data_IF_851030041994
#
_entry.id   IF_851030041994
#
_cell.length_a   1.000
_cell.length_b   1.000
_cell.length_c   1.000
_cell.angle_alpha   90.00
_cell.angle_beta   90.00
_cell.angle_gamma   90.00
#
_symmetry.space_group_name_H-M   'P 1'
#
loop_
_entity.id
_entity.type
_entity.pdbx_description
1 polymer ?
#
# COMPACT_ATOMS: atom_id res chain seq x y z
N UNK A 1 25.61 10.96 4.86
CA UNK A 1 24.72 11.26 4.29
C UNK A 1 23.26 10.73 4.59
N UNK A 2 22.12 11.10 3.99
CA UNK A 2 20.87 10.63 4.51
C UNK A 2 20.24 10.45 3.59
N UNK A 3 18.75 9.77 4.04
CA UNK A 3 18.13 9.13 2.80
C UNK A 3 16.63 9.13 3.13
N UNK A 4 16.00 9.22 2.49
CA UNK A 4 14.23 9.68 2.23
C UNK A 4 13.93 7.94 2.02
N UNK A 5 12.51 7.49 2.84
CA UNK A 5 12.02 6.53 2.71
C UNK A 5 10.32 6.86 1.85
N UNK A 6 9.98 6.88 0.84
CA UNK A 6 8.76 6.78 0.46
C UNK A 6 7.61 5.65 -0.03
N UNK A 7 6.65 5.62 -0.35
CA UNK A 7 5.91 4.76 -0.79
C UNK A 7 4.61 5.04 -2.04
N UNK A 8 4.78 4.39 -3.34
CA UNK A 8 3.90 4.56 -4.39
C UNK A 8 3.31 3.54 -5.08
N UNK A 9 2.11 3.56 -5.74
CA UNK A 9 1.87 2.42 -6.70
C UNK A 9 1.49 3.07 -8.24
N UNK A 10 2.03 1.98 -8.91
CA UNK A 10 1.17 2.21 -10.34
C UNK A 10 0.66 0.86 -10.78
N UNK A 11 0.03 1.36 -12.24
CA UNK A 11 -0.29 0.61 -13.10
C UNK A 11 -0.19 0.74 -14.63
N UNK A 12 -0.47 0.23 -15.29
CA UNK A 12 -0.26 0.16 -16.96
C UNK A 12 -1.44 2.04 -17.25
N UNK A 13 -2.31 2.31 -16.39
CA UNK A 13 -3.43 3.66 -16.48
C UNK A 13 -2.04 4.55 -15.77
N UNK A 14 -1.27 5.01 -15.37
CA UNK A 14 -0.21 5.34 -14.66
C UNK A 14 0.11 4.98 -12.93
N UNK A 15 0.49 6.40 -12.30
CA UNK A 15 1.23 6.44 -11.28
C UNK A 15 -0.17 6.53 -10.05
N UNK A 16 -0.29 6.25 -8.89
CA UNK A 16 -0.79 6.58 -7.83
C UNK A 16 -0.14 7.91 -7.16
N UNK A 17 -0.71 7.75 -5.66
CA UNK A 17 0.08 9.07 -5.15
C UNK A 17 0.86 8.61 -4.68
N UNK A 18 1.88 8.91 -4.64
CA UNK A 18 3.73 9.05 -3.48
C UNK A 18 3.69 9.50 -2.12
N UNK A 19 4.03 8.84 -0.96
CA UNK A 19 3.74 9.34 0.63
C UNK A 19 5.29 9.08 0.78
N UNK A 20 5.37 10.07 1.87
CA UNK A 20 6.89 10.20 2.37
C UNK A 20 6.76 9.89 3.35
N UNK A 21 7.62 8.58 4.00
CA UNK A 21 7.56 8.21 5.22
C UNK A 21 8.73 8.35 6.21
N UNK A 22 7.88 8.92 7.27
CA UNK A 22 8.96 9.22 8.58
C UNK A 22 9.50 8.05 8.82
N UNK A 23 10.70 7.96 9.32
CA UNK A 23 11.75 6.73 9.44
C UNK A 23 10.82 5.50 9.22
N UNK A 24 11.08 4.15 9.76
CA UNK A 24 10.76 3.13 9.43
C UNK A 24 9.26 2.92 9.35
N UNK A 25 8.90 2.28 8.24
CA UNK A 25 7.21 1.57 7.85
C UNK A 25 7.16 0.49 8.86
N UNK A 26 6.17 0.53 9.98
CA UNK A 26 5.70 -0.35 10.52
C UNK A 26 4.50 -1.02 10.34
N UNK A 27 3.83 -2.28 10.17
CA UNK A 27 2.32 -2.41 9.95
C UNK A 27 1.27 -1.87 10.71
N UNK A 28 1.17 -1.18 11.34
CA UNK A 28 0.56 -0.01 12.27
C UNK A 28 0.13 0.98 10.53
N UNK A 29 1.61 1.59 10.45
CA UNK A 29 1.64 2.78 9.45
C UNK A 29 1.14 2.14 8.17
N UNK A 30 1.72 0.57 7.82
CA UNK A 30 1.09 0.13 6.70
C UNK A 30 -0.52 -0.06 6.30
N UNK A 31 -1.20 -0.54 7.14
CA UNK A 31 -2.35 -0.68 7.29
C UNK A 31 -3.23 0.46 7.59
N UNK A 32 -2.66 1.86 8.18
CA UNK A 32 -3.52 2.81 7.92
C UNK A 32 -3.27 3.55 6.61
N UNK A 33 -2.06 3.37 6.25
CA UNK A 33 -1.96 4.13 4.90
C UNK A 33 -2.68 3.06 3.75
N UNK A 34 -2.83 2.30 3.63
CA UNK A 34 -3.16 1.21 2.91
C UNK A 34 -4.90 1.57 2.62
N UNK A 35 -5.45 1.62 3.80
CA UNK A 35 -7.23 2.45 4.44
C UNK A 35 -6.86 3.50 3.39
N UNK A 36 -6.11 4.79 3.88
CA UNK A 36 -6.61 6.05 3.51
C UNK A 36 -5.79 6.61 2.08
N UNK A 37 -5.36 5.91 1.28
CA UNK A 37 -4.12 6.54 0.17
C UNK A 37 -4.18 5.20 -0.80
N UNK A 38 -3.58 4.04 -0.51
CA UNK A 38 -3.44 2.74 -1.40
C UNK A 38 -5.01 2.93 -1.97
N UNK A 39 -5.95 2.31 -1.03
CA UNK A 39 -7.24 2.23 -1.46
C UNK A 39 -8.06 3.23 -2.41
N UNK A 40 -7.92 4.25 -2.15
CA UNK A 40 -8.32 5.38 -3.47
C UNK A 40 -7.64 5.32 -5.00
N UNK A 41 -6.20 5.59 -4.14
CA UNK A 41 -5.55 5.01 -5.54
C UNK A 41 -5.88 4.16 -6.67
N UNK A 42 -6.03 2.43 -5.75
CA UNK A 42 -5.91 1.72 -6.67
C UNK A 42 -7.32 1.93 -7.19
N UNK A 43 -8.53 2.36 -6.78
CA UNK A 43 -9.73 2.61 -7.52
C UNK A 43 -9.40 3.52 -8.47
N UNK A 44 -8.94 4.34 -8.59
CA UNK A 44 -8.42 5.07 -9.96
C UNK A 44 -7.84 4.71 -10.99
N UNK A 45 -6.61 3.59 -10.22
CA UNK A 45 -5.89 3.06 -11.50
C UNK A 45 -6.00 1.52 -11.83
N UNK A 46 -6.94 1.03 -11.64
CA UNK A 46 -7.74 0.08 -11.82
C UNK A 46 -9.23 -1.14 -11.54
N UNK A 47 -9.61 -1.22 -11.68
CA UNK A 47 -10.76 -1.37 -11.11
C UNK A 47 -11.40 -2.76 -10.58
N UNK A 48 -10.38 -3.69 -12.08
CA UNK A 48 -10.06 -4.83 -11.94
C UNK A 48 -8.54 -5.40 -12.00
N UNK A 49 -7.96 -4.76 -11.12
CA UNK A 49 -6.28 -4.98 -11.21
C UNK A 49 -6.25 -5.54 -9.87
N UNK A 50 -4.70 -6.61 -10.12
CA UNK A 50 -4.67 -7.09 -8.74
C UNK A 50 -3.28 -6.41 -8.14
N UNK A 51 -3.95 -6.32 -6.96
CA UNK A 51 -2.79 -5.07 -6.07
C UNK A 51 -1.20 -6.11 -5.41
N UNK A 52 -0.28 -5.87 -6.41
CA UNK A 52 0.91 -6.45 -5.69
C UNK A 52 1.88 -5.99 -5.09
N UNK A 53 2.35 -6.58 -3.87
CA UNK A 53 3.59 -6.12 -2.92
C UNK A 53 4.10 -7.36 -3.06
N UNK A 54 5.49 -6.87 -2.56
CA UNK A 54 6.64 -7.44 -1.56
C UNK A 54 6.05 -8.88 -0.51
N UNK A 55 6.67 -9.49 0.24
CA UNK A 55 6.41 -10.49 1.22
C UNK A 55 7.45 -9.99 2.16
N UNK A 56 7.41 -8.72 2.48
CA UNK A 56 8.21 -8.00 3.89
C UNK A 56 7.14 -8.80 5.48
N UNK A 57 7.74 -9.05 6.21
CA UNK A 57 6.94 -9.47 7.26
C UNK A 57 5.50 -8.23 7.69
N UNK A 58 5.68 -7.01 7.67
CA UNK A 58 4.78 -6.00 7.99
C UNK A 58 3.51 -6.06 7.20
N UNK A 59 3.56 -6.24 5.57
CA UNK A 59 2.65 -6.69 4.48
C UNK A 59 2.06 -8.03 4.83
N UNK A 60 2.52 -8.90 5.50
CA UNK A 60 2.35 -10.22 6.28
C UNK A 60 1.56 -10.46 7.54
N UNK A 61 1.29 -9.48 8.00
CA UNK A 61 1.02 -9.52 9.77
C UNK A 61 -0.76 -10.31 9.28
N UNK A 62 -1.01 -10.94 10.70
CA UNK A 62 -2.87 -11.27 10.09
C UNK A 62 -3.31 -9.84 10.43
N UNK A 63 -3.19 -8.68 10.12
CA UNK A 63 -4.02 -7.77 10.67
C UNK A 63 -3.86 -6.91 9.50
N UNK A 64 -2.80 -6.80 8.30
CA UNK A 64 -2.59 -6.37 7.01
C UNK A 64 -3.14 -7.37 6.22
N UNK A 65 -3.62 -9.04 6.61
CA UNK A 65 -3.90 -9.96 5.79
C UNK A 65 -5.48 -9.90 5.83
N UNK A 66 -6.11 -9.55 6.74
CA UNK A 66 -7.55 -9.41 7.65
C UNK A 66 -8.17 -7.62 6.60
N UNK A 67 -7.15 -7.18 6.61
CA UNK A 67 -7.63 -6.21 6.11
C UNK A 67 -7.54 -5.84 4.58
N UNK A 68 -6.89 -6.08 3.96
CA UNK A 68 -6.97 -6.86 2.56
C UNK A 68 -7.80 -7.50 2.11
N UNK A 69 -8.34 -8.71 2.83
CA UNK A 69 -9.56 -9.41 2.84
C UNK A 69 -10.73 -8.43 2.84
N UNK A 70 -10.98 -7.56 3.86
CA UNK A 70 -12.01 -6.76 3.98
C UNK A 70 -12.50 -5.37 3.11
N UNK A 71 -10.80 -5.03 2.35
CA UNK A 71 -11.07 -4.00 1.26
C UNK A 71 -11.22 -4.38 -0.41
N UNK A 72 -11.51 -6.07 0.28
CA UNK A 72 -11.59 -6.98 -1.26
C UNK A 72 -10.95 -6.42 -2.64
N UNK A 73 -9.42 -6.12 -2.14
CA UNK A 73 -8.27 -6.31 -3.08
C UNK A 73 -8.15 -7.59 -3.55
N UNK A 74 -8.03 -7.78 -4.54
CA UNK A 74 -7.41 -9.33 -5.31
C UNK A 74 -6.36 -8.90 -5.79
#
# INVERSE_FOLDING_TARGET
GGSIMVWGCMSAAGTGELWFIEGNMDFIMYCTFLKQKIMPSLQKLGRTAVFQHDNDPKHTTKMTIALLRMVQVK
#
